data_IF_008751748858
#
_entry.id   IF_008751748858
#
_cell.length_a   1.000
_cell.length_b   1.000
_cell.length_c   1.000
_cell.angle_alpha   90.00
_cell.angle_beta   90.00
_cell.angle_gamma   90.00
#
_symmetry.space_group_name_H-M   'P 1'
#
loop_
_entity.id
_entity.type
_entity.pdbx_description
1 polymer ?
#
# COMPACT_ATOMS: atom_id res chain seq x y z
N UNK A 1 27.40 -36.53 19.31
CA UNK A 1 26.85 -35.73 20.35
C UNK A 1 26.11 -35.15 19.22
N UNK A 2 24.97 -35.15 18.93
CA UNK A 2 24.29 -34.60 17.87
C UNK A 2 23.87 -33.03 18.04
N UNK A 3 24.81 -32.39 17.62
CA UNK A 3 24.53 -30.70 17.71
C UNK A 3 23.08 -30.29 17.71
N UNK A 4 23.23 -29.68 18.50
CA UNK A 4 21.29 -29.13 18.76
C UNK A 4 20.83 -28.19 17.71
N UNK A 5 20.77 -28.53 16.48
CA UNK A 5 19.78 -27.64 15.63
C UNK A 5 18.42 -27.02 16.17
N UNK A 6 18.92 -25.84 16.46
CA UNK A 6 17.95 -25.35 16.51
C UNK A 6 17.57 -24.51 15.34
N UNK A 7 15.91 -24.74 14.75
CA UNK A 7 15.16 -24.26 13.83
C UNK A 7 14.73 -22.63 14.29
N UNK A 8 14.93 -21.67 13.25
CA UNK A 8 14.72 -20.22 13.95
C UNK A 8 13.17 -19.93 13.39
N UNK A 9 12.83 -20.74 12.31
CA UNK A 9 10.97 -20.33 11.57
C UNK A 9 10.28 -20.96 12.72
N UNK A 10 10.73 -22.38 13.31
CA UNK A 10 9.93 -22.97 13.95
C UNK A 10 9.76 -22.43 15.69
N UNK A 11 10.91 -21.84 16.18
CA UNK A 11 11.40 -21.12 17.41
C UNK A 11 10.41 -19.84 17.31
N UNK A 12 10.34 -18.96 16.25
CA UNK A 12 9.38 -17.99 16.20
C UNK A 12 7.87 -18.42 15.74
N UNK A 13 7.81 -19.59 15.24
CA UNK A 13 6.46 -19.69 14.79
C UNK A 13 5.67 -20.35 16.09
N UNK A 14 6.31 -20.47 17.18
CA UNK A 14 5.51 -20.79 18.28
C UNK A 14 5.87 -20.16 19.51
N UNK A 15 6.66 -19.22 19.23
CA UNK A 15 6.69 -17.64 20.54
C UNK A 15 5.74 -17.53 20.87
N UNK A 16 5.56 -16.12 21.81
CA UNK A 16 4.39 -15.08 21.98
C UNK A 16 5.17 -13.85 21.82
N UNK A 17 3.94 -12.91 21.37
CA UNK A 17 4.29 -11.67 20.94
C UNK A 17 4.79 -10.86 21.90
N UNK A 18 5.78 -10.79 22.27
CA UNK A 18 6.46 -10.02 23.18
C UNK A 18 6.95 -8.25 22.80
N UNK A 19 6.95 -7.82 24.12
CA UNK A 19 7.46 -6.33 23.47
C UNK A 19 8.59 -6.21 22.66
N UNK A 20 9.79 -6.93 22.69
CA UNK A 20 10.47 -6.64 21.17
C UNK A 20 10.16 -6.42 20.18
N UNK A 21 9.23 -7.79 20.17
CA UNK A 21 8.25 -8.06 18.54
C UNK A 21 7.37 -7.05 18.38
N UNK A 22 6.71 -6.23 19.29
CA UNK A 22 5.90 -5.15 19.35
C UNK A 22 7.00 -3.85 18.54
N UNK A 23 7.95 -3.74 19.48
CA UNK A 23 8.92 -2.56 19.13
C UNK A 23 9.49 -2.44 17.46
N UNK A 24 9.55 -3.75 17.25
CA UNK A 24 9.57 -4.29 15.73
C UNK A 24 8.77 -3.75 14.95
N UNK A 25 7.49 -4.02 15.04
CA UNK A 25 5.97 -3.81 14.03
C UNK A 25 5.98 -2.40 14.67
N UNK A 26 6.07 -1.34 15.69
CA UNK A 26 6.06 0.07 15.82
C UNK A 26 6.87 0.67 14.71
N UNK A 27 7.91 0.58 15.07
CA UNK A 27 9.00 0.99 13.83
C UNK A 27 8.90 0.63 12.46
N UNK A 28 8.36 -0.91 12.15
CA UNK A 28 7.96 -0.77 10.49
C UNK A 28 6.91 -0.26 9.95
N UNK A 29 5.74 0.39 11.37
CA UNK A 29 4.44 0.81 10.99
C UNK A 29 4.64 2.24 10.91
N UNK A 30 5.40 2.77 11.65
CA UNK A 30 5.53 3.76 11.74
C UNK A 30 6.43 3.87 10.12
N UNK A 31 7.49 3.73 10.21
CA UNK A 31 8.28 4.31 8.55
C UNK A 31 7.06 3.95 7.36
N UNK A 32 6.05 2.93 7.44
CA UNK A 32 4.79 2.98 6.37
C UNK A 32 4.29 4.05 6.57
N UNK A 33 3.28 4.56 8.19
CA UNK A 33 3.01 5.71 7.90
C UNK A 33 3.32 6.80 7.28
N UNK A 34 4.51 7.04 7.43
CA UNK A 34 5.83 7.88 6.61
C UNK A 34 5.78 7.70 5.31
N UNK A 35 5.82 6.69 4.72
CA UNK A 35 5.61 5.79 3.24
C UNK A 35 3.94 6.80 2.63
N UNK A 36 2.78 6.56 3.73
CA UNK A 36 2.33 6.92 3.17
C UNK A 36 1.71 8.59 2.97
N UNK A 37 2.21 8.74 4.04
CA UNK A 37 2.40 10.42 4.68
C UNK A 37 2.85 11.09 2.73
N UNK A 38 3.80 10.25 2.91
CA UNK A 38 5.11 11.67 1.61
C UNK A 38 4.02 11.03 -0.01
N UNK A 39 3.55 9.93 -0.20
CA UNK A 39 3.06 9.62 -1.37
C UNK A 39 2.37 10.16 -1.53
N UNK A 40 0.90 10.54 -0.28
CA UNK A 40 -0.60 11.09 -0.86
C UNK A 40 -0.03 12.89 -0.36
N UNK A 41 1.05 13.21 0.26
CA UNK A 41 1.04 14.81 0.47
C UNK A 41 1.25 15.36 -0.86
N UNK A 42 1.88 14.84 -1.52
CA UNK A 42 1.77 15.69 -3.34
C UNK A 42 0.42 16.50 -3.18
N UNK A 43 -0.72 15.37 -3.18
CA UNK A 43 -2.42 15.79 -3.21
C UNK A 43 -2.93 17.27 -2.76
N UNK A 44 -2.16 17.52 -1.86
CA UNK A 44 -2.74 18.59 -1.01
C UNK A 44 -1.46 19.54 -1.07
N UNK A 45 -0.62 19.60 -1.20
CA UNK A 45 0.45 20.62 -1.75
C UNK A 45 0.35 21.07 -2.92
N UNK A 46 -0.01 20.17 -3.80
CA UNK A 46 -0.50 20.77 -5.11
C UNK A 46 -1.30 22.06 -5.48
N UNK A 47 -2.29 22.54 -5.14
CA UNK A 47 -3.18 23.70 -4.99
C UNK A 47 -2.48 24.87 -4.23
N UNK A 48 -1.62 24.46 -3.44
CA UNK A 48 -0.59 25.88 -3.00
C UNK A 48 0.40 25.88 -3.96
N UNK A 49 1.26 24.92 -4.32
CA UNK A 49 2.43 25.18 -4.75
C UNK A 49 1.90 26.15 -6.79
N UNK A 50 0.63 25.49 -6.77
CA UNK A 50 0.22 26.24 -8.45
C UNK A 50 -0.35 27.65 -8.39
N UNK A 51 -0.59 27.55 -7.21
CA UNK A 51 -0.84 29.39 -7.22
C UNK A 51 0.31 30.55 -7.17
N UNK A 52 1.43 29.24 -6.25
CA UNK A 52 2.54 30.24 -5.69
C UNK A 52 3.89 30.24 -7.68
N UNK A 53 3.47 29.39 -8.28
CA UNK A 53 3.88 29.42 -9.45
C UNK A 53 3.41 29.58 -10.78
N UNK A 54 2.20 29.86 -10.28
CA UNK A 54 1.46 30.26 -11.54
C UNK A 54 1.07 29.26 -13.04
N UNK A 55 1.47 28.07 -12.21
CA UNK A 55 1.14 26.68 -13.38
C UNK A 55 -0.48 26.46 -13.09
N UNK A 56 -0.96 25.61 -14.16
CA UNK A 56 -1.95 25.25 -13.97
C UNK A 56 -2.57 24.33 -13.77
N UNK A 57 -1.65 22.72 -14.58
CA UNK A 57 -1.53 21.74 -14.32
C UNK A 57 0.12 21.41 -14.21
N UNK A 58 0.05 20.25 -13.11
CA UNK A 58 0.83 19.08 -13.15
C UNK A 58 0.93 18.39 -11.93
N UNK A 59 -0.14 18.18 -11.34
CA UNK A 59 -0.28 17.40 -10.26
C UNK A 59 -0.25 15.74 -10.56
N UNK A 60 -1.18 15.46 -11.99
CA UNK A 60 -1.02 14.14 -12.43
C UNK A 60 0.58 14.24 -13.18
N UNK A 61 1.51 14.47 -13.46
CA UNK A 61 2.70 14.11 -13.70
C UNK A 61 3.97 13.83 -12.68
N UNK A 62 3.34 14.70 -11.86
CA UNK A 62 4.58 15.05 -10.16
C UNK A 62 3.95 13.45 -9.99
N UNK A 63 2.95 13.63 -8.97
CA UNK A 63 2.48 11.88 -8.93
C UNK A 63 3.23 10.68 -9.46
N UNK A 64 2.89 10.57 -10.52
CA UNK A 64 3.03 9.36 -11.62
C UNK A 64 4.20 9.30 -11.98
N UNK A 65 5.20 10.49 -11.74
CA UNK A 65 7.15 9.86 -11.60
C UNK A 65 7.05 9.61 -10.43
N UNK A 66 6.71 9.86 -9.34
CA UNK A 66 6.74 9.54 -7.96
C UNK A 66 6.59 8.08 -7.84
N UNK A 67 5.81 7.72 -8.59
CA UNK A 67 4.80 6.27 -8.62
C UNK A 67 5.40 5.24 -9.46
N UNK A 68 6.77 5.71 -10.33
CA UNK A 68 7.25 5.26 -11.38
C UNK A 68 8.34 4.90 -10.69
N UNK A 69 9.09 5.68 -9.94
CA UNK A 69 10.07 5.50 -9.22
C UNK A 69 10.06 4.94 -7.79
N UNK A 70 8.82 4.83 -7.48
CA UNK A 70 7.91 3.44 -6.46
C UNK A 70 7.90 1.93 -6.92
N UNK A 71 7.59 2.21 -7.99
CA UNK A 71 7.76 0.90 -9.20
C UNK A 71 8.92 0.25 -9.28
N UNK A 72 9.65 0.72 -10.10
CA UNK A 72 11.32 0.80 -10.12
C UNK A 72 12.14 0.43 -8.79
N UNK A 73 12.01 1.12 -7.63
CA UNK A 73 12.17 1.20 -6.14
C UNK A 73 11.67 -0.31 -5.81
N UNK A 74 10.73 -0.70 -5.94
CA UNK A 74 9.96 -1.89 -5.37
C UNK A 74 11.17 -3.15 -5.71
N UNK A 75 11.06 -3.03 -7.00
CA UNK A 75 11.88 -4.13 -7.36
C UNK A 75 13.20 -4.28 -7.56
N UNK A 76 14.17 -2.73 -7.37
CA UNK A 76 15.57 -3.33 -6.99
C UNK A 76 16.01 -3.40 -5.76
N UNK A 77 14.99 -2.56 -5.19
CA UNK A 77 15.82 -2.93 -3.49
C UNK A 77 15.20 -3.90 -2.87
N UNK A 78 13.85 -4.74 -3.42
CA UNK A 78 13.64 -5.96 -3.13
C UNK A 78 14.70 -7.08 -2.91
N UNK A 79 15.00 -7.08 -4.39
CA UNK A 79 16.43 -7.80 -4.91
C UNK A 79 17.70 -7.98 -4.10
N UNK A 80 17.83 -6.41 -3.51
CA UNK A 80 19.05 -5.89 -2.98
C UNK A 80 19.02 -6.53 -1.38
N UNK A 81 17.55 -6.43 -1.15
CA UNK A 81 17.21 -6.71 0.70
C UNK A 81 17.35 -8.65 0.95
N UNK A 82 17.34 -9.12 -0.65
CA UNK A 82 17.52 -10.69 -0.32
C UNK A 82 19.32 -11.06 -0.40
N UNK A 83 20.04 -9.85 -0.52
CA UNK A 83 21.33 -10.03 -0.58
C UNK A 83 22.08 -9.36 0.33
N UNK A 84 21.63 -8.30 0.97
CA UNK A 84 22.47 -7.59 1.88
C UNK A 84 21.82 -7.05 3.34
N UNK A 85 20.58 -7.96 3.34
CA UNK A 85 19.39 -7.53 4.46
C UNK A 85 18.41 -7.29 4.36
N UNK A 86 17.56 -7.18 5.02
CA UNK A 86 16.33 -6.17 4.87
C UNK A 86 16.59 -5.03 5.83
N UNK A 87 17.56 -5.10 7.14
CA UNK A 87 17.29 -3.95 7.75
C UNK A 87 18.29 -3.09 6.97
N UNK A 88 19.35 -2.66 6.46
CA UNK A 88 20.13 -1.87 5.80
C UNK A 88 19.00 -1.13 4.80
N UNK A 89 18.71 -2.27 4.17
CA UNK A 89 17.65 -1.71 3.06
C UNK A 89 16.61 -0.54 3.36
N UNK A 90 15.66 -1.01 4.54
CA UNK A 90 15.15 -0.38 5.39
C UNK A 90 15.16 0.80 5.84
N UNK A 91 16.56 1.05 6.65
CA UNK A 91 17.03 2.13 6.98
C UNK A 91 17.81 2.85 5.98
N UNK A 92 18.23 2.36 5.69
CA UNK A 92 18.94 3.15 4.23
C UNK A 92 17.88 3.60 3.14
N UNK A 93 17.17 3.41 2.50
CA UNK A 93 15.74 3.73 2.01
C UNK A 93 14.83 4.83 2.58
N UNK A 94 14.51 5.08 4.15
CA UNK A 94 14.10 6.05 4.65
C UNK A 94 14.87 6.89 5.12
N UNK A 95 16.14 7.26 5.29
CA UNK A 95 16.57 8.09 5.51
C UNK A 95 17.22 8.99 3.95
N UNK A 96 17.43 7.63 2.81
CA UNK A 96 17.37 8.61 1.53
C UNK A 96 16.60 9.42 0.85
N UNK A 97 15.25 8.59 1.36
CA UNK A 97 13.42 9.44 1.31
C UNK A 97 13.54 10.50 1.46
N UNK A 98 13.71 11.01 2.79
CA UNK A 98 13.60 11.80 3.98
C UNK A 98 14.22 13.21 3.17
N UNK A 99 15.96 12.85 2.92
CA UNK A 99 16.55 13.63 3.00
C UNK A 99 16.31 14.26 1.53
N UNK A 100 15.64 13.55 0.44
CA UNK A 100 15.09 13.89 -0.46
C UNK A 100 13.52 14.54 -0.50
N UNK A 101 13.09 14.65 0.53
CA UNK A 101 11.47 14.77 0.72
C UNK A 101 11.56 16.23 1.33
N UNK A 102 13.37 16.65 2.51
CA UNK A 102 13.35 17.76 2.67
C UNK A 102 14.32 18.89 1.33
N UNK A 103 14.83 17.97 0.46
CA UNK A 103 15.13 18.78 -0.57
C UNK A 103 14.18 19.23 -1.14
N UNK A 104 13.14 18.24 -1.22
CA UNK A 104 11.74 18.78 -2.10
C UNK A 104 11.27 20.15 -1.67
N UNK A 105 11.21 20.42 -0.43
CA UNK A 105 10.76 21.24 0.09
C UNK A 105 11.61 22.78 -0.36
N UNK A 106 12.81 22.53 -1.18
CA UNK A 106 13.69 23.52 -1.39
C UNK A 106 13.77 24.16 -3.11
N UNK A 107 12.71 22.98 -4.26
CA UNK A 107 12.35 23.35 -5.31
C UNK A 107 12.38 24.39 -5.48
N UNK A 108 12.55 24.97 -6.85
CA UNK A 108 11.67 26.13 -7.55
C UNK A 108 11.40 25.90 -8.73
N UNK A 109 11.25 24.90 -9.75
CA UNK A 109 11.52 24.77 -10.89
C UNK A 109 10.76 23.38 -10.70
N UNK A 110 9.67 23.28 -12.09
CA UNK A 110 9.12 22.11 -11.93
C UNK A 110 9.78 21.05 -12.43
N UNK A 111 10.60 20.70 -13.33
CA UNK A 111 11.69 19.92 -13.72
C UNK A 111 12.47 19.63 -12.43
N UNK A 112 13.12 19.94 -11.68
CA UNK A 112 13.32 20.18 -10.50
C UNK A 112 12.47 19.05 -9.64
N UNK A 113 11.46 19.45 -9.88
CA UNK A 113 10.65 18.87 -8.65
C UNK A 113 10.38 17.71 -9.57
N UNK A 114 9.96 17.35 -10.50
CA UNK A 114 10.00 16.07 -11.39
C UNK A 114 11.11 15.30 -11.03
N UNK A 115 12.42 15.26 -11.47
CA UNK A 115 13.29 14.80 -10.77
C UNK A 115 13.58 14.48 -9.40
N UNK A 116 13.21 15.14 -8.64
CA UNK A 116 13.39 15.05 -7.06
C UNK A 116 12.64 13.96 -6.64
N UNK A 117 11.16 14.09 -6.91
CA UNK A 117 9.94 13.17 -7.01
C UNK A 117 10.33 11.89 -7.39
N UNK A 118 10.99 11.43 -8.76
CA UNK A 118 11.00 10.17 -9.22
C UNK A 118 12.36 9.64 -8.58
N UNK A 119 13.06 10.37 -8.06
CA UNK A 119 14.60 9.76 -7.37
C UNK A 119 13.98 9.60 -5.75
N UNK A 120 13.09 10.35 -5.02
CA UNK A 120 12.60 9.83 -3.83
C UNK A 120 11.72 8.96 -3.84
N UNK A 121 10.92 8.57 -4.36
CA UNK A 121 9.89 7.12 -5.76
C UNK A 121 11.24 6.19 -5.21
N UNK A 122 12.20 6.38 -5.53
CA UNK A 122 12.91 4.62 -5.48
C UNK A 122 13.23 4.17 -4.42
N UNK A 123 13.58 5.61 -3.42
CA UNK A 123 13.67 5.07 -1.53
C UNK A 123 12.13 4.30 -1.40
N UNK A 124 11.10 5.17 -1.73
CA UNK A 124 9.98 5.02 -0.77
C UNK A 124 9.69 3.20 -1.65
N UNK A 125 9.51 3.17 -2.18
CA UNK A 125 9.47 1.72 -3.22
C UNK A 125 10.13 0.60 -2.34
N UNK A 126 11.36 0.84 -1.53
CA UNK A 126 11.60 0.26 -0.88
C UNK A 126 11.14 -0.30 0.51
N UNK A 127 10.80 0.64 1.15
CA UNK A 127 9.60 0.48 2.70
C UNK A 127 8.66 -0.81 2.62
N UNK A 128 7.52 -1.13 2.17
CA UNK A 128 6.80 -1.54 1.93
C UNK A 128 6.78 -3.16 2.14
N UNK A 129 7.61 -3.33 0.68
CA UNK A 129 8.14 -4.66 0.78
C UNK A 129 8.87 -5.44 2.11
N UNK A 130 10.16 -4.28 2.42
CA UNK A 130 10.93 -4.84 3.08
C UNK A 130 9.97 -5.17 4.87
N UNK A 131 9.53 -3.82 5.05
CA UNK A 131 8.71 -3.39 6.41
C UNK A 131 8.00 -4.97 6.49
N UNK A 132 7.15 -5.25 5.92
CA UNK A 132 6.14 -5.98 6.25
C UNK A 132 6.90 -7.54 5.78
N UNK A 133 8.34 -7.41 5.80
CA UNK A 133 8.21 -8.93 4.85
C UNK A 133 9.12 -9.52 6.23
N UNK A 134 10.12 -8.16 7.07
CA UNK A 134 10.94 -8.38 8.18
C UNK A 134 9.63 -8.04 9.71
N UNK A 135 8.83 -7.78 9.96
CA UNK A 135 7.12 -8.18 9.98
C UNK A 135 6.52 -9.50 10.35
N UNK A 136 6.58 -9.95 8.99
CA UNK A 136 6.20 -11.63 8.74
C UNK A 136 7.53 -12.10 9.59
N UNK A 137 8.49 -12.09 9.50
CA UNK A 137 9.90 -12.54 9.94
C UNK A 137 9.76 -13.23 11.44
N UNK A 138 9.27 -12.28 11.76
CA UNK A 138 9.29 -11.84 13.93
C UNK A 138 8.24 -12.26 14.20
N UNK A 139 7.14 -12.53 13.12
CA UNK A 139 5.54 -12.80 14.00
C UNK A 139 5.32 -13.88 14.13
N UNK A 140 4.71 -14.38 15.37
CA UNK A 140 4.84 -16.08 15.59
C UNK A 140 3.25 -16.51 14.66
N UNK A 141 3.62 -17.60 14.32
CA UNK A 141 2.51 -18.11 12.82
C UNK A 141 0.89 -17.60 13.37
N UNK A 142 0.44 -17.87 14.80
CA UNK A 142 -1.05 -17.61 14.70
C UNK A 142 -1.53 -15.89 14.39
N UNK A 143 -0.49 -14.83 14.44
CA UNK A 143 -0.52 -13.51 14.71
C UNK A 143 0.15 -12.97 13.27
N UNK A 144 0.59 -13.41 12.65
CA UNK A 144 1.78 -12.92 11.38
C UNK A 144 1.18 -12.89 10.49
N UNK A 145 -0.23 -13.22 10.16
CA UNK A 145 -1.36 -12.53 9.47
C UNK A 145 -1.71 -11.10 9.85
N UNK A 146 -1.84 -11.15 11.00
CA UNK A 146 -3.09 -9.88 11.32
C UNK A 146 -1.36 -8.63 11.74
N UNK A 147 -0.44 -9.08 12.28
CA UNK A 147 0.82 -8.25 12.47
C UNK A 147 0.75 -7.71 10.97
N UNK A 148 1.09 -8.00 10.09
CA UNK A 148 1.23 -7.61 8.49
C UNK A 148 0.28 -6.92 8.04
N UNK A 149 -0.78 -7.11 7.95
CA UNK A 149 -1.90 -6.81 7.62
C UNK A 149 -1.90 -5.28 8.31
N UNK A 150 -1.78 -5.03 10.11
CA UNK A 150 -2.16 -3.83 10.55
C UNK A 150 -0.58 -2.87 10.31
N UNK A 151 0.42 -3.33 10.09
CA UNK A 151 1.69 -2.49 9.80
C UNK A 151 1.85 -2.19 8.70
N UNK A 152 0.73 -2.58 7.42
CA UNK A 152 0.71 -2.48 6.27
C UNK A 152 -0.38 -1.19 5.94
N UNK A 153 -1.75 -1.13 6.90
CA UNK A 153 -2.37 -0.35 6.94
C UNK A 153 -2.42 1.08 6.92
N UNK A 154 -0.69 0.60 7.78
CA UNK A 154 0.11 1.85 8.36
C UNK A 154 0.15 3.14 7.10
N UNK A 155 0.13 2.89 5.86
CA UNK A 155 0.38 3.76 4.83
C UNK A 155 -1.12 4.58 4.66
N UNK A 156 -2.15 3.55 4.87
CA UNK A 156 -3.42 4.40 4.57
C UNK A 156 -3.73 5.71 5.72
N UNK A 157 -3.29 4.99 6.98
CA UNK A 157 -3.22 6.08 8.04
C UNK A 157 -2.18 7.58 8.08
N UNK A 158 -1.39 6.73 6.93
CA UNK A 158 -0.28 7.87 6.90
C UNK A 158 -1.20 8.77 6.23
N UNK A 159 -1.54 8.37 5.12
CA UNK A 159 -2.47 9.04 3.91
C UNK A 159 -3.60 10.16 4.75
N UNK A 160 -4.03 9.43 5.91
CA UNK A 160 -5.02 10.59 6.04
C UNK A 160 -4.44 11.42 7.48
N UNK A 161 -3.35 10.98 7.95
CA UNK A 161 -2.50 12.04 8.59
C UNK A 161 -2.23 13.24 7.93
N UNK A 162 -1.35 12.66 6.58
CA UNK A 162 -0.94 13.96 5.59
C UNK A 162 -1.83 14.73 5.64
N UNK A 163 -3.16 14.59 5.12
CA UNK A 163 -4.05 15.18 4.78
C UNK A 163 -4.58 16.57 6.41
N UNK A 164 -4.54 15.79 7.62
CA UNK A 164 -4.85 16.46 8.74
C UNK A 164 -3.51 17.60 8.58
N UNK A 165 -2.36 16.81 8.67
CA UNK A 165 -0.90 17.89 9.00
C UNK A 165 -1.09 18.84 7.91
N UNK A 166 -1.19 18.56 6.53
CA UNK A 166 -1.14 19.69 5.62
C UNK A 166 -2.11 20.86 5.54
N UNK A 167 -3.48 20.40 6.17
CA UNK A 167 -4.75 21.00 6.61
C UNK A 167 -4.08 22.13 7.68
N UNK A 168 -3.63 21.96 8.66
CA UNK A 168 -3.25 22.58 9.28
C UNK A 168 -1.74 23.53 9.16
N UNK A 169 -0.83 22.66 8.42
CA UNK A 169 0.49 23.79 8.16
C UNK A 169 0.48 24.70 7.04
N UNK A 170 -0.47 24.25 6.27
CA UNK A 170 -0.27 24.66 4.55
C UNK A 170 -0.48 26.54 4.62
N UNK A 171 -1.94 26.57 5.64
CA UNK A 171 -2.45 27.52 5.86
C UNK A 171 -1.44 28.98 6.41
N UNK A 172 -0.62 28.62 7.38
CA UNK A 172 0.00 28.99 8.40
C UNK A 172 1.64 29.12 7.45
N UNK A 173 2.34 28.60 7.54
CA UNK A 173 3.75 28.16 6.95
C UNK A 173 3.73 27.82 5.49
N UNK A 174 2.88 27.85 4.65
CA UNK A 174 3.11 27.14 3.33
C UNK A 174 3.21 26.08 3.17
N UNK A 175 3.14 25.71 1.62
CA UNK A 175 3.12 24.48 1.29
C UNK A 175 4.53 23.88 1.77
N UNK A 176 5.71 24.37 1.66
CA UNK A 176 6.60 23.63 2.13
C UNK A 176 7.40 22.96 3.23
N UNK A 177 6.14 23.44 4.41
CA UNK A 177 6.27 23.30 5.43
C UNK A 177 5.56 21.64 5.86
N UNK A 178 4.71 21.57 4.40
CA UNK A 178 4.85 19.82 4.80
C UNK A 178 5.53 18.67 4.40
N UNK A 179 6.53 19.38 3.77
CA UNK A 179 7.95 19.02 3.20
C UNK A 179 8.37 19.07 4.02
N UNK A 180 8.90 20.00 4.89
CA UNK A 180 9.63 19.78 6.00
C UNK A 180 9.33 19.04 7.03
N UNK A 181 7.97 18.15 7.14
CA UNK A 181 7.74 17.89 8.10
C UNK A 181 7.85 16.39 7.76
N UNK A 182 7.29 16.07 6.70
CA UNK A 182 7.50 15.08 5.59
C UNK A 182 9.12 14.13 5.52
N UNK A 183 9.93 15.22 5.75
CA UNK A 183 11.09 14.49 5.32
C UNK A 183 12.15 14.50 6.95
N UNK A 184 11.45 15.56 7.97
CA UNK A 184 12.07 15.90 9.24
C UNK A 184 11.59 14.62 10.33
N UNK A 185 10.37 13.93 10.24
CA UNK A 185 9.83 12.83 10.97
C UNK A 185 10.32 11.23 10.62
N UNK A 186 10.36 11.22 9.27
CA UNK A 186 11.22 10.09 8.76
C UNK A 186 12.49 9.72 9.18
N UNK A 187 13.42 10.88 8.96
CA UNK A 187 14.61 10.85 9.30
C UNK A 187 14.94 10.40 10.35
N UNK A 188 14.28 11.17 11.67
CA UNK A 188 14.24 10.70 13.33
C UNK A 188 14.06 9.24 13.64
N UNK A 189 12.82 8.63 12.70
CA UNK A 189 12.31 7.28 12.73
C UNK A 189 13.52 6.68 12.24
N UNK A 190 13.75 6.99 11.04
CA UNK A 190 15.39 5.87 10.22
C UNK A 190 16.48 5.95 11.26
N UNK A 191 16.90 6.95 12.50
CA UNK A 191 17.88 7.10 13.06
C UNK A 191 17.57 6.13 14.30
N UNK A 192 16.55 5.84 14.55
CA UNK A 192 15.67 5.30 15.49
C UNK A 192 15.95 3.62 15.06
N UNK A 193 15.26 3.93 13.78
CA UNK A 193 15.68 2.11 13.37
C UNK A 193 17.13 1.98 13.49
N UNK A 194 18.18 2.92 12.70
CA UNK A 194 19.66 1.87 13.08
C UNK A 194 19.94 1.94 14.01
N UNK A 195 19.28 2.30 15.94
CA UNK A 195 19.97 1.57 16.91
C UNK A 195 18.91 0.58 17.66
N UNK A 196 17.97 0.58 17.04
CA UNK A 196 16.82 -0.40 17.45
C UNK A 196 16.53 -1.50 16.78
N UNK A 197 16.50 -1.29 15.02
CA UNK A 197 15.73 -2.43 14.71
C UNK A 197 16.50 -3.66 14.35
N UNK A 198 16.27 -5.08 14.82
CA UNK A 198 16.72 -5.92 14.32
C UNK A 198 17.28 -6.50 12.90
N UNK A 199 18.48 -7.13 12.30
CA UNK A 199 18.19 -7.87 11.34
C UNK A 199 17.26 -9.21 11.22
N UNK A 200 16.84 -9.38 10.04
CA UNK A 200 16.42 -10.86 9.93
C UNK A 200 17.16 -11.93 10.49
N UNK A 201 16.25 -12.93 11.37
CA UNK A 201 17.02 -13.63 12.08
C UNK A 201 16.92 -14.64 10.80
N UNK A 202 16.28 -14.90 9.71
CA UNK A 202 15.85 -16.19 8.35
C UNK A 202 17.48 -15.73 7.76
N UNK A 203 17.50 -14.28 7.57
CA UNK A 203 18.60 -13.97 6.94
C UNK A 203 20.05 -14.05 7.60
N UNK A 204 20.08 -13.24 8.75
CA UNK A 204 21.52 -13.91 9.23
C UNK A 204 21.76 -15.34 9.41
N UNK A 205 21.14 -16.62 9.50
CA UNK A 205 20.90 -17.87 9.32
C UNK A 205 21.43 -18.28 8.19
N UNK A 206 20.88 -17.86 7.01
CA UNK A 206 21.39 -18.55 5.56
C UNK A 206 22.13 -18.02 5.30
N UNK A 207 22.85 -16.95 6.00
CA UNK A 207 24.26 -16.08 4.90
C UNK A 207 25.35 -16.73 6.13
N UNK A 208 24.97 -17.29 6.83
CA UNK A 208 25.93 -17.95 7.96
C UNK A 208 27.05 -16.99 8.77
N UNK A 209 26.17 -15.55 9.46
CA UNK A 209 26.12 -14.79 9.91
C UNK A 209 26.49 -15.42 11.37
N UNK A 210 27.66 -14.76 12.36
CA UNK A 210 27.96 -15.19 13.37
C UNK A 210 26.53 -15.54 14.11
N UNK A 211 26.59 -16.47 14.85
CA UNK A 211 26.38 -17.35 15.95
C UNK A 211 25.70 -16.34 17.44
N UNK A 212 26.86 -15.61 17.80
CA UNK A 212 26.10 -15.00 18.94
C UNK A 212 25.28 -13.75 18.25
N UNK A 213 25.37 -13.15 17.00
CA UNK A 213 24.46 -11.97 16.68
C UNK A 213 23.33 -12.83 16.80
N UNK A 214 22.80 -14.08 16.12
CA UNK A 214 21.14 -14.76 15.94
C UNK A 214 21.47 -15.31 17.76
N UNK A 215 21.94 -15.66 18.66
CA UNK A 215 21.60 -16.25 19.71
C UNK A 215 21.04 -15.20 20.39
N UNK A 216 21.59 -13.38 20.33
CA UNK A 216 21.69 -12.37 20.82
C UNK A 216 19.83 -11.66 20.68
N UNK A 217 19.55 -12.06 19.47
CA UNK A 217 18.20 -11.36 18.62
C UNK A 217 17.30 -12.44 18.86
N UNK A 218 17.49 -13.81 19.02
CA UNK A 218 16.57 -15.34 19.53
C UNK A 218 16.10 -15.03 20.98
N UNK A 219 17.09 -14.74 21.94
CA UNK A 219 16.90 -14.41 23.19
C UNK A 219 15.66 -13.61 23.64
N UNK A 220 15.59 -12.71 22.93
CA UNK A 220 14.74 -11.16 22.54
C UNK A 220 13.64 -12.11 22.05
N UNK A 221 13.51 -12.59 21.34
CA UNK A 221 12.10 -13.31 21.03
C UNK A 221 11.51 -14.51 21.64
N UNK A 222 12.77 -15.49 22.26
CA UNK A 222 12.31 -16.51 23.09
C UNK A 222 13.66 -16.21 24.42
N UNK A 223 13.39 -16.34 25.58
CA UNK A 223 14.36 -15.64 26.50
C UNK A 223 14.30 -17.57 27.12
N UNK A 224 12.75 -17.91 27.47
CA UNK A 224 13.59 -19.26 27.97
C UNK A 224 13.98 -20.48 26.68
N UNK A 225 14.55 -20.16 25.69
CA UNK A 225 15.50 -20.91 24.87
C UNK A 225 17.13 -21.20 25.03
N UNK A 226 17.12 -22.40 25.44
CA UNK A 226 18.46 -22.91 25.96
C UNK A 226 19.60 -22.89 24.87
N UNK A 227 20.54 -22.17 24.87
CA UNK A 227 21.36 -21.33 24.29
C UNK A 227 22.85 -22.43 24.42
N UNK A 228 23.16 -22.67 23.80
CA UNK A 228 25.26 -23.32 24.19
C UNK A 228 26.22 -22.54 23.32
N UNK A 229 27.11 -22.45 23.35
CA UNK A 229 27.79 -22.23 22.42
C UNK A 229 27.91 -22.92 21.18
N UNK A 230 28.03 -24.06 21.07
CA UNK A 230 27.98 -25.51 20.04
C UNK A 230 26.24 -25.35 19.35
N UNK A 231 25.36 -24.61 19.76
CA UNK A 231 23.81 -24.51 19.34
C UNK A 231 24.45 -23.77 17.71
N UNK A 232 23.46 -25.04 17.20
CA UNK A 232 24.00 -24.53 15.06
C UNK A 232 22.19 -24.00 14.62
N UNK A 233 22.33 -22.83 13.97
CA UNK A 233 20.93 -22.36 13.72
C UNK A 233 20.45 -23.02 12.28
N UNK A 234 19.48 -23.09 12.06
CA UNK A 234 19.14 -23.66 10.50
C UNK A 234 17.75 -22.87 10.37
N UNK A 235 17.21 -22.76 9.38
CA UNK A 235 16.18 -22.17 8.40
C UNK A 235 15.51 -23.24 7.65
N UNK A 236 14.36 -24.14 8.09
CA UNK A 236 13.46 -24.48 7.22
C UNK A 236 13.24 -23.66 5.88
N UNK A 237 13.94 -23.69 4.69
CA UNK A 237 13.30 -22.81 3.28
C UNK A 237 13.22 -24.44 2.43
N UNK A 238 11.88 -24.05 2.27
CA UNK A 238 11.24 -25.02 0.81
C UNK A 238 11.83 -23.46 -0.39
N UNK A 239 12.94 -23.97 -0.92
CA UNK A 239 13.16 -23.00 -2.07
C UNK A 239 12.08 -22.99 -2.98
N UNK A 240 11.20 -22.48 -3.21
CA UNK A 240 9.93 -22.33 -4.17
C UNK A 240 10.81 -22.33 -5.23
N UNK A 241 10.93 -22.44 -6.40
CA UNK A 241 11.13 -21.70 -7.46
C UNK A 241 10.01 -20.99 -7.70
N UNK A 242 10.30 -19.81 -8.22
CA UNK A 242 9.35 -18.38 -8.71
C UNK A 242 8.64 -19.46 -9.72
N UNK A 243 7.26 -19.66 -10.02
CA UNK A 243 6.31 -19.78 -11.30
C UNK A 243 6.04 -19.05 -12.24
N UNK A 244 6.30 -19.09 -13.96
CA UNK A 244 6.12 -18.32 -14.53
C UNK A 244 4.79 -17.91 -14.56
N UNK A 245 4.78 -16.53 -14.90
CA UNK A 245 3.12 -15.87 -14.83
C UNK A 245 2.32 -16.19 -16.11
N UNK A 246 2.96 -16.99 -16.89
CA UNK A 246 1.81 -17.72 -17.65
C UNK A 246 1.54 -18.78 -17.54
N UNK A 247 1.49 -19.39 -16.57
CA UNK A 247 0.82 -20.49 -15.66
C UNK A 247 -0.50 -20.41 -15.13
N UNK A 248 0.01 -18.62 -14.57
CA UNK A 248 -1.55 -18.07 -14.28
C UNK A 248 -2.78 -18.29 -14.90
N UNK A 249 -2.78 -18.29 -16.60
CA UNK A 249 -3.51 -18.30 -17.14
C UNK A 249 -3.78 -19.99 -17.81
N UNK A 250 -3.47 -20.59 -17.34
CA UNK A 250 -4.02 -22.35 -17.60
C UNK A 250 -4.67 -22.97 -16.94
N UNK A 251 -5.25 -24.27 -17.19
CA UNK A 251 -6.44 -24.69 -16.18
C UNK A 251 -7.26 -24.31 -16.26
N UNK A 252 -7.95 -23.20 -17.47
CA UNK A 252 -9.31 -22.58 -17.23
C UNK A 252 -9.04 -21.41 -15.99
N UNK A 253 -8.27 -21.19 -15.84
CA UNK A 253 -7.95 -19.45 -14.55
C UNK A 253 -7.69 -18.45 -15.58
N UNK A 254 -7.78 -18.45 -16.72
CA UNK A 254 -7.24 -17.38 -17.50
C UNK A 254 -8.61 -15.73 -17.41
N UNK A 255 -9.56 -16.27 -17.10
CA UNK A 255 -10.82 -15.67 -17.17
C UNK A 255 -10.42 -14.83 -16.04
N UNK A 256 -10.34 -15.59 -14.80
CA UNK A 256 -10.18 -15.25 -13.41
C UNK A 256 -9.39 -13.95 -13.51
N UNK A 257 -7.98 -14.26 -13.62
CA UNK A 257 -6.84 -14.26 -13.62
C UNK A 257 -6.82 -12.30 -14.46
N UNK A 258 -7.46 -12.06 -15.64
CA UNK A 258 -7.62 -10.99 -16.37
C UNK A 258 -8.77 -10.48 -15.55
N UNK A 259 -9.76 -10.99 -14.87
CA UNK A 259 -10.88 -9.99 -14.15
C UNK A 259 -10.42 -9.64 -12.57
N UNK A 260 -9.79 -10.56 -12.08
CA UNK A 260 -8.72 -10.21 -11.18
C UNK A 260 -7.63 -8.57 -11.36
N UNK A 261 -7.06 -8.90 -12.48
CA UNK A 261 -6.02 -7.12 -12.88
C UNK A 261 -6.84 -6.34 -13.09
N UNK A 262 -8.09 -6.26 -14.00
CA UNK A 262 -9.03 -5.77 -14.24
C UNK A 262 -9.47 -4.83 -13.01
N UNK A 263 -9.81 -5.69 -12.18
CA UNK A 263 -10.37 -4.99 -10.46
C UNK A 263 -9.44 -4.27 -10.22
N UNK A 264 -8.05 -4.75 -10.35
CA UNK A 264 -6.81 -4.21 -9.67
C UNK A 264 -6.30 -2.97 -10.10
N UNK A 265 -6.28 -2.63 -11.34
CA UNK A 265 -5.63 -2.04 -12.81
C UNK A 265 -6.84 -0.33 -11.85
N UNK A 266 -8.25 -1.02 -12.31
CA UNK A 266 -9.29 0.20 -12.67
C UNK A 266 -9.43 0.86 -10.93
N UNK A 267 -9.26 -0.25 -9.91
CA UNK A 267 -9.17 0.52 -8.57
C UNK A 267 -8.28 1.20 -8.40
N UNK A 268 -6.90 1.17 -8.43
CA UNK A 268 -5.50 2.05 -8.24
C UNK A 268 -6.01 3.02 -8.94
N UNK A 269 -6.18 2.84 -10.33
CA UNK A 269 -6.16 4.59 -11.16
C UNK A 269 -7.41 5.22 -10.24
N UNK A 270 -8.70 4.66 -9.73
CA UNK A 270 -9.32 5.74 -8.89
C UNK A 270 -8.88 5.98 -7.76
N UNK A 271 -8.55 5.77 -7.10
CA UNK A 271 -7.28 5.63 -5.38
C UNK A 271 -6.43 7.04 -5.89
N UNK A 272 -5.68 6.76 -7.03
CA UNK A 272 -4.50 7.58 -7.18
C UNK A 272 -4.98 9.14 -7.22
N UNK A 273 -6.13 8.63 -8.80
CA UNK A 273 -6.69 9.59 -9.26
C UNK A 273 -7.30 10.52 -8.47
N UNK A 274 -8.24 9.89 -7.62
CA UNK A 274 -8.90 11.13 -6.67
C UNK A 274 -8.15 11.34 -5.65
N UNK A 275 -6.91 10.40 -4.79
CA UNK A 275 -5.69 11.17 -3.97
C UNK A 275 -4.92 12.24 -4.46
N UNK A 276 -4.85 12.22 -5.80
CA UNK A 276 -4.58 13.17 -6.20
C UNK A 276 -4.92 14.51 -6.49
N UNK A 277 -6.30 14.89 -7.14
CA UNK A 277 -6.88 15.13 -7.60
C UNK A 277 -8.06 16.44 -6.90
N UNK A 278 -8.27 15.58 -5.86
CA UNK A 278 -9.29 15.50 -5.24
C UNK A 278 -9.22 17.40 -4.21
N UNK A 279 -8.32 17.59 -3.33
CA UNK A 279 -8.56 18.85 -3.44
C UNK A 279 -8.20 20.45 -4.34
N UNK A 280 -7.25 19.77 -5.24
CA UNK A 280 -7.04 20.56 -6.57
C UNK A 280 -8.49 20.80 -7.04
N UNK A 281 -9.27 20.42 -7.60
CA UNK A 281 -10.81 20.15 -7.75
C UNK A 281 -11.60 20.77 -7.26
N UNK A 282 -11.59 20.81 -5.64
CA UNK A 282 -12.39 21.28 -4.75
C UNK A 282 -11.80 22.73 -5.03
N UNK A 283 -11.03 22.77 -4.40
CA UNK A 283 -10.09 24.65 -5.20
C UNK A 283 -11.23 25.17 -5.86
N UNK A 284 -10.84 24.53 -7.23
CA UNK A 284 -11.53 25.34 -8.72
C UNK A 284 -13.38 25.35 -8.50
N UNK A 285 -13.69 24.59 -7.74
CA UNK A 285 -15.33 24.85 -7.46
C UNK A 285 -15.08 25.97 -6.68
N UNK A 286 -14.46 26.56 -6.30
CA UNK A 286 -15.08 27.62 -5.04
C UNK A 286 -14.64 27.70 -3.86
N UNK A 287 -14.54 26.63 -3.34
CA UNK A 287 -13.93 26.27 -1.66
C UNK A 287 -12.89 26.60 -0.99
N UNK A 288 -12.86 26.66 -0.11
CA UNK A 288 -12.10 28.06 0.50
C UNK A 288 -10.51 26.97 0.85
N UNK A 289 -9.27 27.67 0.93
CA UNK A 289 -8.14 26.40 0.57
C UNK A 289 -8.21 25.34 1.81
N UNK A 290 -8.19 25.87 3.23
CA UNK A 290 -8.28 24.75 4.06
C UNK A 290 -9.74 23.94 4.15
N UNK A 291 -10.84 24.13 3.79
CA UNK A 291 -12.20 23.66 3.00
C UNK A 291 -12.11 22.09 1.79
N UNK A 292 -10.91 22.62 0.76
CA UNK A 292 -10.84 22.07 -0.37
C UNK A 292 -9.64 20.73 0.33
N UNK A 293 -8.63 21.21 1.30
CA UNK A 293 -7.77 20.15 1.66
C UNK A 293 -8.59 18.98 2.48
N UNK A 294 -9.21 19.57 3.06
CA UNK A 294 -10.60 18.86 3.99
C UNK A 294 -10.73 17.71 3.84
N UNK A 295 -11.54 18.05 2.07
CA UNK A 295 -12.20 16.89 0.78
C UNK A 295 -11.35 15.99 0.82
N UNK A 296 -10.15 16.39 0.39
CA UNK A 296 -9.04 15.43 0.61
C UNK A 296 -8.77 14.48 1.48
N UNK A 297 -8.67 15.08 2.89
CA UNK A 297 -8.54 14.39 4.10
C UNK A 297 -9.62 13.41 4.18
N UNK A 298 -11.05 14.04 4.43
CA UNK A 298 -12.22 12.84 3.96
C UNK A 298 -11.71 12.13 3.30
N UNK A 299 -11.36 11.85 2.06
CA UNK A 299 -11.58 10.80 0.93
C UNK A 299 -10.33 9.78 1.75
N UNK A 300 -9.26 9.79 2.26
CA UNK A 300 -7.92 9.49 2.74
C UNK A 300 -8.42 8.56 4.46
N UNK A 301 -9.36 9.20 5.45
CA UNK A 301 -9.70 9.11 6.65
C UNK A 301 -11.35 7.60 6.05
N UNK A 302 -11.69 8.28 5.30
CA UNK A 302 -12.97 7.10 4.82
C UNK A 302 -12.01 5.83 4.43
N UNK A 303 -11.02 5.65 3.89
CA UNK A 303 -10.25 5.14 3.11
C UNK A 303 -9.45 4.06 4.13
N UNK A 304 -8.75 4.78 5.38
CA UNK A 304 -8.40 3.99 6.31
C UNK A 304 -9.34 3.40 7.43
N UNK A 305 -10.27 4.19 7.59
CA UNK A 305 -11.67 3.19 7.83
C UNK A 305 -12.11 2.56 7.41
N UNK A 306 -12.08 2.10 6.12
CA UNK A 306 -12.89 1.46 5.06
C UNK A 306 -12.24 0.10 5.05
N UNK A 307 -10.44 0.38 5.06
CA UNK A 307 -9.63 -0.76 4.92
C UNK A 307 -9.40 -1.59 6.10
N UNK A 308 -9.97 -1.30 7.09
CA UNK A 308 -9.99 -1.63 8.64
C UNK A 308 -11.51 -2.75 9.16
N UNK A 309 -12.70 -1.90 8.10
CA UNK A 309 -13.45 -2.05 8.70
C UNK A 309 -14.26 -3.17 7.66
N UNK A 310 -13.73 -3.53 6.74
CA UNK A 310 -14.37 -4.77 5.38
C UNK A 310 -14.26 -6.15 6.05
N UNK A 311 -13.28 -6.23 7.11
CA UNK A 311 -12.90 -7.62 7.10
C UNK A 311 -14.20 -8.49 7.65
N UNK A 312 -14.70 -7.85 8.71
CA UNK A 312 -16.43 -8.60 9.19
C UNK A 312 -17.34 -9.07 8.22
N UNK A 313 -17.53 -7.88 7.07
CA UNK A 313 -18.70 -7.47 6.70
C UNK A 313 -18.21 -8.93 5.37
N UNK A 314 -16.92 -8.99 4.81
CA UNK A 314 -16.72 -9.85 3.89
C UNK A 314 -16.66 -11.74 5.08
N UNK A 315 -16.54 -12.06 5.96
CA UNK A 315 -16.58 -12.67 6.63
C UNK A 315 -17.97 -13.43 7.05
N UNK A 316 -18.93 -12.74 7.05
CA UNK A 316 -20.23 -12.35 7.10
C UNK A 316 -21.20 -12.77 6.40
N UNK A 317 -20.81 -12.24 5.07
CA UNK A 317 -21.54 -11.95 3.43
C UNK A 317 -20.51 -12.84 2.08
N UNK A 318 -19.61 -12.51 2.69
CA UNK A 318 -18.67 -13.08 1.42
C UNK A 318 -17.72 -12.42 1.03
N UNK A 319 -17.06 -12.50 -0.25
CA UNK A 319 -16.52 -11.46 -1.08
C UNK A 319 -17.70 -10.79 -1.98
N UNK A 320 -17.80 -11.75 -2.73
CA UNK A 320 -18.45 -11.23 -4.09
C UNK A 320 -19.35 -9.53 -3.54
N UNK A 321 -20.41 -9.58 -3.13
CA UNK A 321 -21.67 -9.02 -2.76
C UNK A 321 -20.84 -7.90 -1.87
N UNK A 322 -20.02 -7.99 -1.10
CA UNK A 322 -19.39 -7.00 -0.07
C UNK A 322 -18.48 -6.24 -0.90
N UNK A 323 -17.89 -6.87 -1.99
CA UNK A 323 -16.52 -5.93 -2.75
C UNK A 323 -17.94 -5.01 -4.31
N UNK A 324 -18.49 -6.25 -4.52
CA UNK A 324 -20.09 -5.53 -5.13
C UNK A 324 -20.35 -4.14 -4.75
N UNK A 325 -20.87 -3.78 -3.41
CA UNK A 325 -21.26 -2.94 -2.87
C UNK A 325 -20.03 -1.69 -2.88
N UNK A 326 -19.00 -2.25 -2.23
CA UNK A 326 -17.90 -1.27 -2.20
C UNK A 326 -17.71 -0.39 -3.52
N UNK A 327 -17.52 -1.09 -4.53
CA UNK A 327 -16.77 -0.30 -5.94
C UNK A 327 -18.44 0.57 -6.58
N UNK A 328 -19.76 -0.49 -6.03
CA UNK A 328 -20.96 -0.08 -6.72
C UNK A 328 -21.42 1.41 -6.39
N UNK A 329 -21.00 1.25 -4.99
CA UNK A 329 -21.62 2.16 -3.88
C UNK A 329 -20.46 3.62 -4.28
N UNK A 330 -18.87 3.27 -4.22
CA UNK A 330 -17.81 4.26 -4.65
C UNK A 330 -18.10 4.81 -5.79
N UNK A 331 -18.93 4.42 -7.28
CA UNK A 331 -18.85 4.91 -8.09
C UNK A 331 -19.88 5.74 -8.23
N UNK A 332 -21.05 5.69 -7.56
CA UNK A 332 -22.30 6.44 -6.95
C UNK A 332 -21.69 7.37 -6.52
N UNK A 333 -21.41 7.47 -5.33
CA UNK A 333 -20.32 8.26 -4.83
C UNK A 333 -19.88 9.30 -5.16
N UNK A 334 -18.54 8.82 -5.98
CA UNK A 334 -17.36 9.59 -7.22
C UNK A 334 -18.60 10.49 -8.03
N UNK A 335 -19.47 9.72 -8.39
CA UNK A 335 -20.88 10.35 -9.43
C UNK A 335 -21.16 11.81 -8.96
N UNK A 336 -21.63 11.64 -7.51
CA UNK A 336 -22.39 12.60 -7.16
C UNK A 336 -21.13 14.11 -6.70
N UNK A 337 -20.23 13.47 -6.48
CA UNK A 337 -19.15 14.59 -6.37
C UNK A 337 -19.55 15.76 -6.98
N UNK A 338 -19.31 15.39 -8.41
CA UNK A 338 -19.51 16.17 -9.39
C UNK A 338 -21.00 17.02 -9.45
N UNK A 339 -22.05 17.00 -9.10
CA UNK A 339 -23.47 17.34 -8.84
C UNK A 339 -23.56 18.84 -8.73
N UNK A 340 -23.82 19.30 -9.18
CA UNK A 340 -24.13 20.82 -8.56
C UNK A 340 -25.21 20.95 -7.54
N UNK A 341 -25.41 22.09 -6.78
CA UNK A 341 -26.30 22.40 -5.26
C UNK A 341 -25.82 21.57 -4.44
N UNK A 342 -24.66 20.38 -4.42
CA UNK A 342 -24.18 19.92 -3.09
C UNK A 342 -23.37 20.97 -2.53
N UNK A 343 -24.26 20.66 -0.80
CA UNK A 343 -24.19 21.81 0.12
C UNK A 343 -22.41 20.71 0.93
N UNK A 344 -21.36 21.64 1.25
CA UNK A 344 -20.01 21.67 2.02
C UNK A 344 -20.41 20.37 2.76
N UNK A 345 -21.23 20.11 3.68
CA UNK A 345 -21.30 18.89 4.85
C UNK A 345 -21.67 17.55 3.74
N UNK A 346 -22.75 17.99 2.37
CA UNK A 346 -22.80 16.83 2.20
C UNK A 346 -21.88 16.25 0.78
N UNK A 347 -21.11 17.25 0.72
CA UNK A 347 -19.85 16.34 -0.23
C UNK A 347 -18.64 15.96 0.42
N UNK A 348 -18.44 16.10 1.65
CA UNK A 348 -17.32 15.75 2.62
C UNK A 348 -18.36 14.53 3.19
N UNK A 349 -19.49 14.23 3.41
CA UNK A 349 -20.21 12.97 3.07
C UNK A 349 -19.68 11.83 2.13
N UNK A 350 -20.03 12.93 0.93
CA UNK A 350 -20.25 11.76 -0.18
C UNK A 350 -18.53 11.23 -0.61
N UNK A 351 -17.96 12.23 -0.22
CA UNK A 351 -16.45 11.98 -0.23
C UNK A 351 -15.66 10.93 0.43
N UNK A 352 -15.95 11.00 2.03
CA UNK A 352 -15.28 10.13 2.68
C UNK A 352 -16.04 8.41 2.43
N UNK A 353 -17.47 8.58 2.00
CA UNK A 353 -17.85 7.30 1.67
C UNK A 353 -17.17 7.14 0.05
N UNK A 354 -16.98 7.43 -0.86
CA UNK A 354 -16.08 7.09 -2.04
C UNK A 354 -14.97 6.89 -1.24
N UNK A 355 -14.20 7.37 -0.84
CA UNK A 355 -13.27 6.89 -0.03
C UNK A 355 -13.11 5.56 0.42
N UNK A 356 -13.92 5.56 1.59
CA UNK A 356 -14.28 4.36 2.35
C UNK A 356 -14.63 3.05 1.15
N UNK A 357 -15.04 3.40 -0.02
CA UNK A 357 -15.81 2.13 -0.71
C UNK A 357 -14.33 1.67 -1.96
N UNK A 358 -13.71 2.49 -2.17
CA UNK A 358 -12.04 2.61 -3.21
C UNK A 358 -11.24 1.57 -2.04
N UNK A 359 -10.80 2.11 -0.80
CA UNK A 359 -9.98 1.27 0.21
C UNK A 359 -10.44 0.08 0.47
N UNK A 360 -11.70 -0.04 0.99
CA UNK A 360 -12.43 -1.18 1.30
C UNK A 360 -12.34 -1.95 -0.23
N UNK A 361 -12.57 -2.11 -1.05
CA UNK A 361 -12.35 -2.26 -2.41
C UNK A 361 -11.04 -2.61 -2.38
N UNK A 362 -10.14 -1.77 -2.12
CA UNK A 362 -8.49 -2.58 -2.84
C UNK A 362 -8.18 -3.23 -1.50
N UNK A 363 -8.45 -3.59 -0.23
CA UNK A 363 -8.06 -4.43 1.07
C UNK A 363 -8.73 -5.72 0.34
N UNK A 364 -10.12 -5.47 0.02
CA UNK A 364 -11.07 -7.23 -0.41
C UNK A 364 -10.42 -7.54 -1.60
N UNK A 365 -10.08 -6.73 -2.66
CA UNK A 365 -9.35 -7.31 -4.12
C UNK A 365 -7.74 -7.87 -3.85
N UNK A 366 -7.23 -7.88 -2.57
CA UNK A 366 -5.85 -8.45 -2.42
C UNK A 366 -6.54 -9.50 -1.41
N UNK A 367 -7.29 -9.77 -0.44
CA UNK A 367 -7.83 -11.11 -0.07
C UNK A 367 -8.54 -11.99 -1.34
N UNK A 368 -9.28 -11.48 -2.56
CA UNK A 368 -9.48 -11.94 -3.35
C UNK A 368 -8.53 -12.89 -4.24
N UNK A 369 -7.61 -12.03 -4.67
CA UNK A 369 -6.61 -12.78 -5.07
C UNK A 369 -5.79 -13.43 -4.54
N UNK A 370 -5.81 -13.36 -3.26
CA UNK A 370 -4.90 -14.59 -2.41
C UNK A 370 -6.02 -15.58 -2.46
N UNK A 371 -7.06 -15.81 -2.07
CA UNK A 371 -7.80 -17.03 -2.39
C UNK A 371 -8.12 -17.37 -4.00
N UNK A 372 -7.89 -16.72 -4.95
CA UNK A 372 -8.41 -17.19 -5.91
C UNK A 372 -7.17 -18.54 -6.49
N UNK A 373 -5.94 -17.82 -6.16
CA UNK A 373 -4.60 -18.80 -6.84
C UNK A 373 -4.76 -20.07 -6.18
N UNK A 374 -4.08 -21.01 -6.54
CA UNK A 374 -3.80 -22.16 -5.64
C UNK A 374 -2.59 -21.86 -4.86
N UNK A 375 -2.12 -22.62 -3.67
CA UNK A 375 -0.86 -22.54 -2.60
C UNK A 375 0.20 -21.90 -3.43
N UNK A 376 0.73 -23.27 -4.66
CA UNK A 376 1.97 -23.22 -5.42
C UNK A 376 2.20 -21.46 -6.46
N UNK A 377 0.56 -20.96 -6.56
CA UNK A 377 0.76 -20.16 -7.77
C UNK A 377 0.22 -19.02 -6.83
N UNK A 378 0.00 -18.78 -5.49
CA UNK A 378 -0.48 -17.02 -4.57
C UNK A 378 0.95 -16.36 -5.04
N UNK A 379 1.58 -16.29 -4.56
CA UNK A 379 2.38 -15.24 -4.80
C UNK A 379 2.84 -14.69 -6.14
N UNK A 380 3.09 -15.72 -6.90
CA UNK A 380 2.86 -15.08 -7.74
C UNK A 380 1.35 -14.54 -8.78
N UNK A 381 0.57 -14.77 -8.29
CA UNK A 381 -1.03 -14.59 -9.18
C UNK A 381 -0.84 -13.03 -8.26
N UNK A 382 -0.84 -13.21 -7.02
CA UNK A 382 -0.74 -11.81 -6.09
C UNK A 382 0.14 -10.64 -6.62
N UNK A 383 1.32 -11.10 -6.78
CA UNK A 383 2.42 -10.43 -7.20
C UNK A 383 1.89 -9.63 -8.13
N UNK A 384 1.64 -10.32 -9.64
CA UNK A 384 1.44 -9.99 -10.50
C UNK A 384 0.02 -8.95 -11.03
N UNK A 385 -0.82 -9.05 -10.40
CA UNK A 385 -1.91 -8.22 -9.95
C UNK A 385 -1.80 -7.05 -9.82
N UNK A 386 -0.91 -6.73 -8.35
CA UNK A 386 -0.18 -5.74 -7.41
C UNK A 386 0.87 -4.63 -8.88
N UNK A 387 1.27 -5.74 -9.68
CA UNK A 387 2.37 -5.07 -10.67
C UNK A 387 1.17 -4.61 -11.65
N UNK A 388 0.22 -5.05 -11.89
CA UNK A 388 -0.58 -4.39 -13.35
C UNK A 388 -1.08 -3.67 -12.32
N UNK A 389 -1.88 -3.29 -11.31
CA UNK A 389 -2.26 -2.43 -10.10
C UNK A 389 -1.54 -1.47 -10.29
N UNK A 390 -0.12 -1.70 -10.14
CA UNK A 390 0.45 -0.49 -10.03
C UNK A 390 0.33 0.70 -11.69
N UNK A 391 -0.03 -0.14 -12.46
CA UNK A 391 0.47 0.37 -14.34
C UNK A 391 -0.80 1.78 -13.96
N UNK A 392 -1.95 1.29 -13.24
CA UNK A 392 -3.04 2.02 -12.79
C UNK A 392 -2.83 3.21 -12.26
N UNK A 393 -1.85 2.74 -10.73
CA UNK A 393 -1.62 4.12 -10.25
C UNK A 393 -0.68 5.07 -10.34
N UNK A 394 -0.33 4.96 -11.77
CA UNK A 394 0.53 5.42 -12.34
C UNK A 394 -0.55 6.45 -13.16
N UNK A 395 -1.08 5.64 -14.44
CA UNK A 395 -1.88 6.10 -15.65
C UNK A 395 -3.23 7.03 -14.74
N UNK A 396 -3.51 7.10 -13.57
CA UNK A 396 -4.39 7.48 -13.17
C UNK A 396 -4.24 9.09 -12.60
N UNK A 397 -3.36 9.16 -11.82
CA UNK A 397 -3.28 10.91 -11.96
C UNK A 397 -2.99 11.89 -13.46
N UNK A 398 -2.15 11.21 -14.04
CA UNK A 398 -2.06 11.56 -15.45
C UNK A 398 -2.82 11.75 -16.43
N UNK A 399 -4.12 10.51 -16.34
CA UNK A 399 -4.87 10.49 -17.08
C UNK A 399 -6.00 11.68 -16.63
N UNK A 400 -5.99 12.17 -15.50
CA UNK A 400 -6.84 13.07 -14.94
C UNK A 400 -6.41 14.65 -15.45
N UNK A 401 -5.04 14.47 -15.74
CA UNK A 401 -4.76 15.54 -16.05
C UNK A 401 -4.72 16.13 -17.37
N UNK A 402 -4.79 15.33 -17.98
CA UNK A 402 -5.24 15.23 -19.26
C UNK A 402 -6.58 15.62 -19.55
N UNK A 403 -7.36 14.82 -18.61
CA UNK A 403 -9.21 15.29 -19.24
C UNK A 403 -9.31 16.20 -17.45
N UNK A 404 -8.94 17.33 -17.22
CA UNK A 404 -9.48 18.39 -16.56
C UNK A 404 -9.51 19.45 -17.24
N UNK A 405 -8.91 19.66 -18.02
CA UNK A 405 -9.04 21.20 -18.62
C UNK A 405 -9.89 21.00 -20.16
N UNK A 406 -10.74 19.87 -20.78
CA UNK A 406 -11.32 19.23 -21.38
C UNK A 406 -13.17 19.39 -21.02
N UNK A 407 -13.65 18.86 -20.20
CA UNK A 407 -14.68 18.81 -19.25
C UNK A 407 -14.78 19.52 -18.34
N UNK A 408 -16.13 19.66 -17.89
CA UNK A 408 -16.45 20.37 -16.83
C UNK A 408 -16.56 19.51 -15.62
N UNK A 409 -16.63 19.93 -14.46
CA UNK A 409 -16.42 19.30 -13.28
C UNK A 409 -17.99 17.84 -12.75
N UNK A 410 -18.41 18.08 -13.15
CA UNK A 410 -19.30 17.19 -13.36
C UNK A 410 -19.07 15.79 -14.42
N UNK A 411 -18.93 16.46 -15.59
CA UNK A 411 -18.50 15.15 -16.75
C UNK A 411 -17.12 14.71 -16.18
N UNK A 412 -16.61 15.34 -15.06
CA UNK A 412 -15.39 14.95 -15.19
C UNK A 412 -15.57 14.06 -13.98
N UNK A 413 -16.10 14.09 -12.98
CA UNK A 413 -16.33 12.94 -11.94
C UNK A 413 -17.48 12.19 -12.57
N UNK A 414 -18.52 12.19 -13.48
CA UNK A 414 -19.16 10.98 -14.26
C UNK A 414 -18.08 9.78 -14.97
N UNK A 415 -16.76 10.42 -15.49
CA UNK A 415 -15.88 9.49 -15.87
C UNK A 415 -15.01 9.17 -15.11
N UNK A 416 -14.49 9.57 -13.89
CA UNK A 416 -14.30 9.08 -12.87
C UNK A 416 -14.95 8.14 -12.13
N UNK A 417 -15.74 8.14 -12.38
CA UNK A 417 -16.97 7.01 -11.42
C UNK A 417 -16.59 5.35 -12.24
N UNK A 418 -16.76 5.67 -13.46
CA UNK A 418 -16.29 4.64 -14.37
C UNK A 418 -15.75 3.53 -14.01
N UNK A 419 -14.25 3.75 -13.32
CA UNK A 419 -13.40 2.41 -13.01
C UNK A 419 -13.68 1.50 -12.16
N UNK A 420 -14.16 2.97 -10.77
CA UNK A 420 -14.93 1.57 -10.12
C UNK A 420 -16.22 1.29 -10.53
N UNK A 421 -17.01 1.73 -11.33
CA UNK A 421 -18.42 0.88 -12.12
C UNK A 421 -17.61 -0.65 -12.77
N UNK A 422 -16.79 -0.40 -13.30
CA UNK A 422 -15.92 -1.09 -13.99
C UNK A 422 -15.19 -2.78 -12.69
N UNK A 423 -15.02 -2.30 -11.70
CA UNK A 423 -14.22 -2.95 -11.14
C UNK A 423 -15.51 -3.73 -9.99
N UNK A 424 -16.62 -3.28 -9.96
CA UNK A 424 -17.96 -3.80 -9.05
C UNK A 424 -18.54 -4.76 -10.70
N UNK A 425 -18.57 -4.39 -12.07
CA UNK A 425 -19.06 -5.67 -12.98
C UNK A 425 -17.80 -6.82 -12.72
N UNK A 426 -16.70 -6.69 -13.26
CA UNK A 426 -15.50 -7.41 -12.81
C UNK A 426 -15.98 -8.36 -11.51
N UNK A 427 -15.95 -7.93 -10.38
CA UNK A 427 -16.08 -8.47 -8.76
C UNK A 427 -17.15 -9.87 -9.53
N UNK A 428 -18.22 -9.12 -10.28
CA UNK A 428 -19.69 -9.28 -10.47
C UNK A 428 -19.23 -10.77 -11.30
N UNK A 429 -18.64 -10.84 -12.60
CA UNK A 429 -18.46 -11.87 -13.60
C UNK A 429 -17.21 -12.38 -12.83
N UNK A 430 -16.53 -12.60 -11.51
CA UNK A 430 -15.63 -13.00 -11.54
C UNK A 430 -16.12 -14.28 -10.34
N UNK A 431 -17.16 -13.74 -9.54
CA UNK A 431 -18.17 -14.56 -8.92
C UNK A 431 -18.88 -15.35 -9.85
N UNK A 432 -19.54 -15.23 -10.16
CA UNK A 432 -20.04 -15.99 -11.62
C UNK A 432 -18.94 -17.26 -11.91
N UNK A 433 -17.96 -16.87 -12.23
CA UNK A 433 -16.60 -18.03 -12.71
C UNK A 433 -16.41 -18.60 -11.86
N UNK A 434 -16.44 -17.88 -10.78
CA UNK A 434 -16.03 -18.87 -9.58
C UNK A 434 -16.71 -20.18 -8.84
N UNK A 435 -17.93 -19.19 -8.94
CA UNK A 435 -19.17 -20.63 -8.50
C UNK A 435 -20.11 -21.86 -9.46
N UNK A 436 -19.50 -21.16 -10.88
CA UNK A 436 -19.65 -22.17 -12.32
C UNK A 436 -18.46 -23.46 -12.06
N UNK A 437 -17.27 -22.61 -11.84
CA UNK A 437 -16.20 -23.64 -11.93
C UNK A 437 -16.38 -24.92 -10.13
N UNK A 438 -16.63 -24.25 -9.22
CA UNK A 438 -17.10 -24.86 -7.56
C UNK A 438 -18.37 -25.92 -8.06
N UNK A 439 -19.19 -25.64 -9.14
CA UNK A 439 -20.63 -26.72 -9.31
C UNK A 439 -20.34 -27.49 -9.96
N UNK A 440 -19.48 -27.21 -10.82
CA UNK A 440 -18.73 -28.50 -12.02
C UNK A 440 -17.95 -28.84 -11.72
N UNK A 441 -17.13 -29.11 -9.77
CA UNK A 441 -16.33 -29.70 -9.53
C UNK A 441 -17.21 -30.39 -8.30
N UNK A 442 -18.56 -30.14 -8.12
CA UNK A 442 -19.44 -30.97 -7.20
C UNK A 442 -20.04 -32.05 -7.98
N UNK A 443 -19.92 -31.58 -9.45
CA UNK A 443 -20.89 -32.73 -10.08
C UNK A 443 -19.79 -34.02 -10.47
N UNK A 444 -18.23 -33.41 -10.91
CA UNK A 444 -18.01 -34.50 -11.52
C UNK A 444 -17.20 -35.45 -9.94
N UNK A 445 -17.61 -34.86 -8.91
CA UNK A 445 -16.95 -35.74 -7.58
C UNK A 445 -18.17 -36.38 -6.99
N UNK A 446 -19.91 -35.97 -7.70
CA UNK A 446 -20.82 -36.88 -7.69
C UNK A 446 -21.17 -38.20 -8.45
N UNK A 447 -20.14 -38.00 -9.89
CA UNK A 447 -19.87 -39.00 -10.59
C UNK A 447 -19.20 -40.11 -10.68
N UNK A 448 -17.73 -40.42 -9.60
CA UNK A 448 -17.09 -41.18 -9.19
C UNK A 448 -18.09 -42.34 -8.12
N UNK A 449 -18.01 -43.51 -8.71
CA UNK A 449 -19.02 -44.80 -8.52
C UNK A 449 -18.02 -45.12 -6.91
#
# INVERSE_FOLDING_TARGET
MAANAINITETIDNSQVRSFQIGVFVLCGLCLIMDGFDVQSWGFVAPALFTEWGITSAAGRVASMTLIGVMIGSLLFSMLADKIGRRPVLIGATLYFSALTLITARVTTLDQLLIIRFIAGLGLGAIMPNAVALVGEYSPKQSRVMAMLVVSNGFTVGAAVAGFIATYLIPRFGWRSVFYFGGTVPLVIGLLMFVALPESLQFLTLKKKSGDLIAKWLKRVEPSIALTPASQFVVNEEKKEGVPIVTLFHEGRATGTLLLWTMQFMNLINLYMLSTWLPTIARGMGLAATAALMVGTMFQTGGAIGSIAIGKPIEKWGFFGVLIACFGGAAVMIALIGQPGLTKSMLFVVVFLAGWGIFAGQAGNNAVAATYYPTTLRSTGVGAALGVGRIGSILGPYVAEYMRPRYSTHQLFLVFAVPALLSAIAVGLLGMVMNRAATAKAAKATTIP
#
